data_IF_774797901301
#
_entry.id   IF_774797901301
#
_cell.length_a   1.000
_cell.length_b   1.000
_cell.length_c   1.000
_cell.angle_alpha   90.00
_cell.angle_beta   90.00
_cell.angle_gamma   90.00
#
_symmetry.space_group_name_H-M   'P 1'
#
loop_
_entity.id
_entity.type
_entity.pdbx_description
1 polymer ?
#
# COMPACT_ATOMS: atom_id res chain seq x y z
N UNK A 1 -20.64 43.62 -14.75
CA UNK A 1 -20.08 43.72 -13.66
C UNK A 1 -21.32 43.12 -13.28
N UNK A 2 -21.60 41.60 -12.24
CA UNK A 2 -20.79 40.63 -12.31
C UNK A 2 -21.41 39.22 -11.82
N UNK A 3 -21.24 38.43 -11.77
CA UNK A 3 -21.65 37.27 -11.71
C UNK A 3 -19.69 36.32 -10.64
N UNK A 4 -20.44 36.27 -9.22
CA UNK A 4 -20.65 35.71 -8.21
C UNK A 4 -19.29 34.74 -7.82
N UNK A 5 -19.03 35.13 -7.23
CA UNK A 5 -17.76 34.02 -6.60
C UNK A 5 -18.34 33.05 -5.61
N UNK A 6 -17.95 31.82 -6.77
CA UNK A 6 -18.42 30.39 -6.00
C UNK A 6 -16.79 30.20 -4.89
N UNK A 7 -17.46 30.38 -3.40
CA UNK A 7 -16.62 30.02 -2.57
C UNK A 7 -16.81 28.24 -3.05
N UNK A 8 -15.35 27.61 -3.12
CA UNK A 8 -15.52 26.25 -3.15
C UNK A 8 -14.83 25.87 -1.88
N UNK A 9 -15.77 25.51 -0.74
CA UNK A 9 -15.33 25.32 0.34
C UNK A 9 -14.80 23.59 0.33
N UNK A 10 -13.23 23.58 1.11
CA UNK A 10 -12.23 22.65 1.16
C UNK A 10 -12.95 21.73 2.55
N UNK A 11 -13.43 20.99 1.71
CA UNK A 11 -13.43 19.61 2.84
C UNK A 11 -12.17 19.17 3.27
N UNK A 12 -12.43 19.89 4.70
CA UNK A 12 -11.21 19.24 5.51
C UNK A 12 -11.68 17.13 5.50
N UNK A 13 -10.96 16.60 5.62
CA UNK A 13 -10.67 15.15 5.59
C UNK A 13 -10.34 14.77 7.08
N UNK A 14 -11.62 14.79 7.99
CA UNK A 14 -11.18 13.85 9.82
C UNK A 14 -10.18 13.48 9.44
N UNK A 15 -9.13 13.63 10.68
CA UNK A 15 -8.02 12.56 10.72
C UNK A 15 -9.06 11.38 10.93
N UNK A 16 -9.24 9.99 10.16
CA UNK A 16 -9.27 8.83 10.49
C UNK A 16 -9.19 8.61 11.89
N UNK A 17 -10.24 8.08 12.62
CA UNK A 17 -10.40 8.37 14.20
C UNK A 17 -9.05 7.50 14.53
N UNK A 18 -8.07 7.49 15.37
CA UNK A 18 -7.31 6.62 16.11
C UNK A 18 -8.12 5.58 16.55
N UNK A 19 -7.77 4.27 16.15
CA UNK A 19 -7.87 3.15 16.81
C UNK A 19 -8.19 3.61 18.57
N UNK A 20 -8.80 3.16 19.26
CA UNK A 20 -9.02 3.01 20.88
C UNK A 20 -7.29 2.32 21.34
N UNK A 21 -6.81 2.70 22.24
CA UNK A 21 -5.87 2.41 23.23
C UNK A 21 -6.29 0.69 23.34
N UNK A 22 -5.57 -0.30 22.69
CA UNK A 22 -5.66 -1.81 23.14
C UNK A 22 -4.35 -1.42 23.94
N UNK A 23 -4.84 -1.95 25.16
CA UNK A 23 -3.43 -1.92 26.45
C UNK A 23 -2.79 -3.51 26.14
N UNK A 24 -2.31 -3.54 24.98
CA UNK A 24 -1.23 -4.93 24.61
C UNK A 24 -0.12 -4.25 24.02
N UNK A 25 0.80 -5.16 23.77
CA UNK A 25 2.25 -4.48 23.42
C UNK A 25 1.85 -4.47 21.45
N UNK A 26 2.16 -2.98 21.02
CA UNK A 26 2.10 -2.95 19.72
C UNK A 26 3.00 -2.90 18.95
N UNK A 27 3.53 -3.67 18.22
CA UNK A 27 4.61 -3.17 16.99
C UNK A 27 4.23 -2.88 15.39
N UNK A 28 5.45 -2.01 15.09
CA UNK A 28 5.15 -1.01 13.87
C UNK A 28 5.78 -2.00 12.88
N UNK A 29 5.70 -2.52 11.58
CA UNK A 29 5.63 -2.99 10.57
C UNK A 29 5.78 -2.70 9.37
N UNK A 30 6.64 -2.60 8.80
CA UNK A 30 6.84 -1.93 7.53
C UNK A 30 7.44 -3.39 6.70
N UNK A 31 6.67 -2.76 5.58
CA UNK A 31 6.62 -3.48 3.98
C UNK A 31 7.58 -3.19 2.60
N UNK A 32 8.40 -3.67 2.23
CA UNK A 32 8.42 -3.37 0.99
C UNK A 32 8.18 -4.00 -0.17
N UNK A 33 7.04 -3.32 -0.95
CA UNK A 33 6.46 -4.01 -1.73
C UNK A 33 6.35 -4.22 -3.48
N UNK A 34 6.40 -5.08 -4.23
CA UNK A 34 6.40 -5.11 -5.84
C UNK A 34 4.95 -5.57 -5.94
N UNK A 35 4.41 -4.94 -7.04
CA UNK A 35 3.53 -5.46 -7.57
C UNK A 35 3.22 -4.48 -9.14
N UNK A 36 2.23 -5.88 -10.03
CA UNK A 36 1.92 -5.66 -11.22
C UNK A 36 0.44 -5.03 -10.89
N UNK A 37 0.73 -3.54 -11.44
CA UNK A 37 -0.58 -2.70 -11.57
C UNK A 37 -1.74 -2.79 -12.63
N UNK A 38 -1.32 -4.22 -14.13
CA UNK A 38 -2.08 -4.13 -14.61
C UNK A 38 -3.85 -4.63 -14.45
N UNK A 39 -3.63 -5.02 -13.47
CA UNK A 39 -5.12 -5.93 -12.87
C UNK A 39 -5.94 -4.74 -12.30
N UNK A 40 -5.28 -3.92 -11.36
CA UNK A 40 -5.61 -2.99 -10.33
C UNK A 40 -6.19 -1.47 -10.80
N UNK A 41 -7.05 -1.39 -10.10
CA UNK A 41 -8.01 0.40 -9.93
C UNK A 41 -6.84 0.57 -9.21
N UNK A 42 -5.62 0.95 -9.25
CA UNK A 42 -4.88 1.92 -8.62
C UNK A 42 -4.31 1.33 -7.08
N UNK A 43 -3.68 1.78 -6.07
CA UNK A 43 -3.01 1.43 -5.17
C UNK A 43 -3.82 1.39 -3.53
N UNK A 44 -4.41 3.06 -3.30
CA UNK A 44 -5.42 2.89 -2.42
C UNK A 44 -7.19 2.16 -2.18
N UNK A 45 -7.34 1.61 -1.72
CA UNK A 45 -9.11 1.16 -1.22
C UNK A 45 -9.84 2.21 -2.19
N UNK A 46 -10.74 1.48 -3.11
CA UNK A 46 -11.56 2.45 -3.69
C UNK A 46 -13.37 1.49 -3.64
N UNK A 47 -14.47 1.78 -3.53
CA UNK A 47 -15.34 0.96 -3.75
C UNK A 47 -15.97 0.63 -5.03
N UNK A 48 -16.16 -0.80 -4.79
CA UNK A 48 -16.36 -1.68 -5.87
C UNK A 48 -15.11 -2.06 -6.83
N UNK A 49 -14.11 -1.84 -6.51
CA UNK A 49 -12.73 -2.08 -7.50
C UNK A 49 -11.69 -2.57 -6.88
N UNK A 50 -11.07 -3.42 -7.26
CA UNK A 50 -9.79 -4.19 -7.02
C UNK A 50 -8.74 -3.11 -6.85
N UNK A 51 -7.94 -2.79 -5.49
CA UNK A 51 -6.85 -2.33 -5.99
C UNK A 51 -6.03 -2.85 -4.50
N UNK A 52 -4.47 -2.81 -5.37
CA UNK A 52 -3.50 -3.32 -4.47
C UNK A 52 -3.36 -2.91 -2.99
N UNK A 53 -3.59 -1.85 -2.38
CA UNK A 53 -3.84 -1.56 -0.83
C UNK A 53 -5.21 -2.21 -0.42
N UNK A 54 -6.30 -2.25 -0.82
CA UNK A 54 -7.34 -2.92 -0.83
C UNK A 54 -6.92 -4.91 -0.15
N UNK A 55 -6.36 -5.46 -1.37
CA UNK A 55 -5.84 -6.59 -1.57
C UNK A 55 -5.23 -6.99 -0.32
N UNK A 56 -4.05 -6.08 -0.05
CA UNK A 56 -2.88 -5.61 0.92
C UNK A 56 -3.91 -5.95 2.41
N UNK A 57 -4.46 -5.48 2.58
CA UNK A 57 -5.65 -5.05 3.94
C UNK A 57 -6.17 -6.44 4.21
N UNK A 58 -6.82 -6.52 3.39
CA UNK A 58 -7.83 -7.88 3.69
C UNK A 58 -6.84 -9.08 3.87
N UNK A 59 -5.72 -9.20 2.96
CA UNK A 59 -4.76 -10.53 3.41
C UNK A 59 -4.12 -10.15 4.60
N UNK A 60 -3.79 -9.07 4.73
CA UNK A 60 -3.03 -8.63 6.45
C UNK A 60 -4.13 -9.04 7.10
N UNK A 61 -5.11 -8.69 6.85
CA UNK A 61 -5.82 -8.78 8.22
C UNK A 61 -6.53 -10.26 8.12
N UNK A 62 -6.57 -11.28 7.47
CA UNK A 62 -6.66 -12.49 7.36
C UNK A 62 -5.30 -13.36 8.41
N UNK A 63 -3.94 -12.94 7.87
CA UNK A 63 -3.76 -13.83 8.56
C UNK A 63 -2.68 -13.38 9.79
N UNK A 64 -2.95 -11.74 10.19
CA UNK A 64 -2.75 -11.46 11.40
C UNK A 64 -3.79 -11.50 12.86
N UNK A 65 -4.92 -11.98 11.69
CA UNK A 65 -6.87 -12.01 12.58
C UNK A 65 -6.71 -10.83 13.38
N UNK A 66 -6.78 -9.85 13.12
CA UNK A 66 -6.94 -8.73 13.27
C UNK A 66 -6.94 -7.01 12.07
N UNK A 67 -8.31 -6.33 12.42
CA UNK A 67 -7.94 -5.30 11.49
C UNK A 67 -6.60 -4.59 11.33
N UNK A 68 -6.28 -4.32 10.12
CA UNK A 68 -5.62 -3.38 9.70
C UNK A 68 -5.33 -2.57 8.93
N UNK A 69 -5.05 -1.29 9.29
CA UNK A 69 -5.20 -0.29 8.86
C UNK A 69 -3.70 0.40 8.19
N UNK A 70 -3.22 0.32 7.00
CA UNK A 70 -2.18 0.80 5.93
C UNK A 70 -1.73 1.94 5.71
N UNK A 71 -1.05 2.65 6.00
CA UNK A 71 -0.34 4.15 5.55
C UNK A 71 0.33 3.54 4.20
N UNK A 72 0.46 4.06 3.06
CA UNK A 72 1.94 3.47 2.07
C UNK A 72 2.46 5.01 1.67
N UNK A 73 3.55 5.02 1.20
CA UNK A 73 4.51 6.05 0.89
C UNK A 73 4.24 7.15 -0.17
N UNK A 74 3.40 6.57 -1.53
CA UNK A 74 2.73 7.53 -2.33
C UNK A 74 1.58 6.35 -2.94
N UNK A 75 0.58 6.85 -3.45
CA UNK A 75 -0.59 6.30 -4.30
C UNK A 75 -0.28 6.12 -5.88
N UNK A 76 -0.36 5.14 -6.46
CA UNK A 76 -0.05 5.21 -7.83
C UNK A 76 -1.69 4.96 -8.15
N UNK A 77 -2.25 5.16 -9.68
CA UNK A 77 -2.93 5.51 -10.20
C UNK A 77 -3.48 4.02 -11.07
N UNK A 78 -4.37 3.67 -11.27
CA UNK A 78 -4.70 2.62 -12.38
C UNK A 78 -3.96 2.08 -13.41
N UNK A 79 -2.86 0.90 -13.19
CA UNK A 79 -2.03 0.25 -13.76
C UNK A 79 -1.31 0.26 -14.04
N UNK A 80 -0.68 1.29 -12.81
CA UNK A 80 1.12 1.54 -12.53
C UNK A 80 1.61 0.71 -12.11
N UNK A 81 2.26 0.43 -12.06
CA UNK A 81 3.36 -0.76 -11.44
C UNK A 81 4.53 -0.12 -10.54
N UNK A 82 4.94 -1.31 -9.16
CA UNK A 82 5.74 -0.54 -8.26
C UNK A 82 6.77 -1.86 -8.19
N UNK A 83 8.54 -1.56 -7.64
CA UNK A 83 9.26 -2.38 -7.31
C UNK A 83 9.69 -1.94 -5.92
N UNK A 84 9.13 -1.29 -5.34
CA UNK A 84 9.66 -1.07 -3.56
C UNK A 84 8.37 0.04 -3.09
N UNK A 85 7.40 0.14 -3.58
CA UNK A 85 6.75 0.76 -2.86
C UNK A 85 6.69 0.28 -0.94
N UNK A 86 6.71 1.13 -0.15
CA UNK A 86 6.67 0.89 0.96
C UNK A 86 5.14 1.18 1.64
N UNK A 87 4.87 0.32 2.54
CA UNK A 87 3.78 0.55 3.26
C UNK A 87 3.95 0.25 4.89
N UNK A 88 3.25 0.89 5.80
CA UNK A 88 3.13 1.09 7.16
C UNK A 88 1.98 -0.15 7.88
N UNK A 89 2.12 -0.49 8.90
CA UNK A 89 0.67 -0.63 9.72
C UNK A 89 1.54 -1.30 11.02
N UNK A 90 0.61 -0.98 12.27
CA UNK A 90 0.45 -1.49 13.60
C UNK A 90 -0.04 -3.08 13.48
N UNK A 91 0.35 -3.76 14.04
CA UNK A 91 0.08 -4.86 14.96
C UNK A 91 0.04 -4.92 16.22
N UNK A 92 -0.93 -5.44 17.19
CA UNK A 92 -0.69 -5.66 18.53
C UNK A 92 -0.40 -7.26 18.78
N UNK A 93 1.00 -7.36 18.45
CA UNK A 93 1.84 -7.90 19.04
C UNK A 93 3.19 -7.57 19.69
N UNK A 94 3.69 -7.92 20.49
CA UNK A 94 5.65 -7.60 20.42
C UNK A 94 6.11 -7.94 19.36
N UNK A 95 7.34 -7.45 19.18
CA UNK A 95 8.14 -7.73 18.04
C UNK A 95 9.03 -9.24 18.32
N UNK A 96 9.00 -9.89 19.50
CA UNK A 96 9.75 -11.13 19.90
C UNK A 96 8.40 -12.18 19.29
N UNK A 97 7.13 -11.82 19.63
CA UNK A 97 6.29 -12.73 18.62
C UNK A 97 5.38 -12.75 17.42
N UNK A 98 6.30 -11.77 16.59
CA UNK A 98 6.26 -11.68 14.95
C UNK A 98 7.10 -12.10 14.11
N UNK A 99 6.47 -13.35 13.41
CA UNK A 99 7.09 -14.41 12.42
C UNK A 99 7.24 -13.93 11.50
N UNK A 100 7.88 -12.31 11.02
CA UNK A 100 8.35 -12.05 10.19
C UNK A 100 8.41 -12.51 8.63
N UNK A 101 9.54 -13.71 8.71
CA UNK A 101 9.39 -15.06 7.67
C UNK A 101 7.98 -15.04 7.44
N UNK A 102 7.23 -15.40 8.50
CA UNK A 102 6.09 -16.43 7.80
C UNK A 102 5.22 -15.75 7.76
N UNK A 103 5.10 -14.52 8.24
CA UNK A 103 4.01 -13.13 7.45
C UNK A 103 4.68 -13.12 6.07
N UNK A 104 5.95 -12.79 5.74
CA UNK A 104 5.64 -12.57 4.06
C UNK A 104 5.77 -13.67 3.32
N UNK A 105 5.77 -15.00 3.61
CA UNK A 105 5.40 -16.41 3.04
C UNK A 105 4.53 -16.15 3.05
N UNK A 106 3.36 -16.08 4.02
CA UNK A 106 1.79 -16.15 3.95
C UNK A 106 1.11 -15.02 2.86
N UNK A 107 1.95 -13.61 2.84
CA UNK A 107 1.23 -12.81 2.55
C UNK A 107 1.87 -13.46 0.30
N UNK A 108 2.77 -13.72 0.29
CA UNK A 108 3.14 -13.83 -1.31
C UNK A 108 2.24 -15.22 -1.64
N UNK A 109 2.10 -15.77 -0.94
CA UNK A 109 1.15 -17.08 -1.20
C UNK A 109 -0.02 -17.11 -1.29
N UNK A 110 -0.97 -15.63 -1.14
CA UNK A 110 -2.03 -15.50 -0.71
C UNK A 110 -2.11 -13.82 -2.06
N UNK A 111 -1.14 -13.73 -1.92
CA UNK A 111 -1.42 -11.91 -3.12
C UNK A 111 -0.66 -12.32 -4.33
N UNK A 112 0.31 -13.39 -4.92
CA UNK A 112 1.03 -13.57 -5.50
C UNK A 112 -0.16 -14.19 -6.71
N UNK A 113 0.64 -14.08 -8.21
CA UNK A 113 1.49 -13.27 -8.48
C UNK A 113 1.44 -12.07 -8.79
N UNK A 114 0.43 -11.00 -8.87
CA UNK A 114 0.01 -10.01 -8.59
C UNK A 114 0.97 -9.19 -7.98
N UNK A 115 1.15 -9.29 -6.30
CA UNK A 115 1.94 -8.52 -5.78
C UNK A 115 2.89 -9.71 -5.12
N UNK A 116 4.08 -9.34 -4.65
CA UNK A 116 5.05 -9.25 -3.95
C UNK A 116 5.31 -8.83 -2.77
N UNK A 117 5.70 -9.14 -1.59
CA UNK A 117 6.43 -8.77 -0.41
C UNK A 117 7.66 -9.27 -0.28
N UNK A 118 8.77 -8.48 -0.50
CA UNK A 118 10.17 -8.53 -1.08
C UNK A 118 10.61 -8.28 0.45
N UNK A 119 10.43 -7.55 1.37
CA UNK A 119 11.34 -7.40 2.78
C UNK A 119 9.78 -7.19 3.63
N UNK A 120 9.79 -7.44 5.37
CA UNK A 120 9.15 -7.16 6.08
C UNK A 120 10.19 -6.96 7.54
N UNK A 121 9.43 -6.03 7.85
CA UNK A 121 10.91 -5.61 9.17
C UNK A 121 9.80 -4.78 10.16
N UNK A 122 9.95 -4.97 11.60
CA UNK A 122 9.73 -4.16 12.70
C UNK A 122 10.16 -2.82 12.72
N UNK A 123 9.92 -1.75 12.83
CA UNK A 123 10.41 -0.67 12.70
C UNK A 123 10.01 0.26 13.43
N UNK A 124 10.62 1.32 14.42
CA UNK A 124 10.36 2.80 15.32
C UNK A 124 9.03 2.88 14.92
N UNK A 125 8.18 2.88 16.25
CA UNK A 125 6.94 3.44 16.69
C UNK A 125 6.77 4.58 15.53
N UNK A 126 7.52 5.56 15.57
CA UNK A 126 7.71 6.84 14.89
C UNK A 126 7.70 6.94 13.56
N UNK A 127 8.19 5.98 12.63
CA UNK A 127 8.39 5.23 11.73
C UNK A 127 7.15 5.54 10.87
N UNK A 128 6.77 6.31 9.53
CA UNK A 128 5.28 6.18 8.83
C UNK A 128 5.85 6.38 7.39
N UNK A 129 5.40 5.50 6.49
CA UNK A 129 5.59 5.57 5.31
C UNK A 129 5.80 6.75 4.30
N UNK A 130 4.83 7.46 4.65
CA UNK A 130 4.53 8.30 3.88
C UNK A 130 5.35 9.81 4.33
N UNK A 131 5.44 10.09 5.77
CA UNK A 131 6.35 10.90 6.04
C UNK A 131 7.58 10.69 6.51
N UNK A 132 8.03 9.87 6.78
CA UNK A 132 9.59 9.54 6.77
C UNK A 132 10.29 9.17 5.40
N UNK A 133 9.72 8.91 4.48
CA UNK A 133 9.98 9.15 3.10
C UNK A 133 10.46 10.49 2.35
N UNK A 134 12.08 10.50 1.83
CA UNK A 134 12.76 11.64 1.85
C UNK A 134 12.80 12.10 0.61
N UNK A 135 12.09 10.64 -0.85
CA UNK A 135 12.52 11.02 -2.14
C UNK A 135 11.56 9.43 -2.59
N UNK A 136 10.56 9.64 -3.77
CA UNK A 136 10.10 9.14 -4.68
C UNK A 136 10.82 8.78 -6.09
N UNK A 137 11.08 7.70 -6.69
CA UNK A 137 11.77 7.77 -8.10
C UNK A 137 10.63 6.72 -8.97
N UNK A 138 10.19 7.17 -10.28
CA UNK A 138 9.57 6.90 -10.79
C UNK A 138 10.53 5.80 -11.96
N UNK A 139 10.42 5.39 -12.60
CA UNK A 139 10.36 4.62 -13.92
C UNK A 139 9.73 4.55 -15.20
N UNK A 140 9.71 5.34 -16.00
CA UNK A 140 8.87 5.18 -17.07
C UNK A 140 9.47 4.03 -18.64
N UNK A 141 9.34 3.07 -18.56
CA UNK A 141 9.54 2.36 -19.85
C UNK A 141 8.73 2.41 -21.30
N UNK A 142 9.49 3.11 -22.15
CA UNK A 142 8.84 3.24 -23.47
C UNK A 142 9.75 2.61 -24.64
N UNK A 143 8.44 1.53 -25.27
CA UNK A 143 8.84 1.02 -26.10
C UNK A 143 8.75 1.73 -27.14
N UNK A 144 9.83 2.48 -28.32
CA UNK A 144 10.56 3.11 -29.23
C UNK A 144 11.17 2.61 -30.54
N UNK A 145 10.10 1.82 -31.28
CA UNK A 145 10.24 1.12 -32.07
C UNK A 145 8.64 0.83 -33.20
N UNK A 146 8.98 0.55 -34.53
CA UNK A 146 7.74 0.69 -35.48
C UNK A 146 6.75 -0.38 -35.41
N UNK A 147 7.11 -1.44 -34.84
CA UNK A 147 6.09 -2.76 -34.26
C UNK A 147 5.87 -3.13 -33.34
N UNK A 148 5.06 -3.42 -32.73
CA UNK A 148 4.40 -3.83 -31.14
C UNK A 148 5.67 -5.33 -30.97
N UNK A 149 5.85 -5.08 -29.71
CA UNK A 149 6.16 -6.43 -28.95
C UNK A 149 5.08 -7.19 -28.23
N UNK A 150 4.69 -8.90 -28.52
CA UNK A 150 3.85 -9.43 -27.90
C UNK A 150 4.12 -9.72 -26.70
N UNK A 151 5.30 -9.79 -26.19
CA UNK A 151 5.80 -10.39 -25.00
C UNK A 151 5.87 -8.99 -23.64
N UNK A 152 5.91 -7.60 -24.22
CA UNK A 152 5.23 -6.57 -23.51
C UNK A 152 4.38 -6.07 -23.49
N UNK A 153 3.32 -6.32 -24.55
CA UNK A 153 1.89 -6.23 -24.53
C UNK A 153 1.43 -7.27 -23.18
N UNK A 154 0.27 -6.33 -22.16
CA UNK A 154 -0.65 -6.81 -21.35
C UNK A 154 -1.46 -7.32 -21.15
N UNK A 155 -1.51 -8.59 -21.08
CA UNK A 155 -2.63 -9.83 -21.56
C UNK A 155 -3.74 -9.26 -20.90
#
# INVERSE_FOLDING_TARGET
>A
MAPGAEQQELLATAPDPEPAPVAGPRSRVRLTVAYDGAGFHGFWPNAGVTTVGGTLQEVLARVLDQPVTLTCAGRTDAGVHAWGQVVTFDVDRAEADLDLPGLQHALNGLCGPAIAVREAAVVPADFDARSSATARVYRYTVLNRPVPDPFLAAT
#
